data_IF_236313784919
#
_entry.id   IF_236313784919
#
_cell.length_a   1.000
_cell.length_b   1.000
_cell.length_c   1.000
_cell.angle_alpha   90.00
_cell.angle_beta   90.00
_cell.angle_gamma   90.00
#
_symmetry.space_group_name_H-M   'P 1'
#
loop_
_entity.id
_entity.type
_entity.pdbx_description
1 polymer ?
#
# COMPACT_ATOMS: atom_id res chain seq x y z
N UNK A 1 -36.15 24.48 48.37
CA UNK A 1 -36.93 23.34 49.12
C UNK A 1 -36.22 22.28 47.88
N UNK A 2 -36.08 21.29 48.33
CA UNK A 2 -36.04 20.03 48.44
C UNK A 2 -37.23 19.37 47.59
N UNK A 3 -36.20 18.23 47.03
CA UNK A 3 -36.98 16.63 46.36
C UNK A 3 -37.69 16.37 47.21
N UNK A 4 -38.46 14.80 46.27
CA UNK A 4 -38.34 13.69 46.56
C UNK A 4 -38.04 13.03 45.57
N UNK A 5 -37.95 11.51 46.33
CA UNK A 5 -37.26 10.37 45.76
C UNK A 5 -37.91 9.04 45.26
N UNK A 6 -37.27 8.32 44.34
CA UNK A 6 -37.65 6.90 43.96
C UNK A 6 -39.22 6.53 43.72
N UNK A 7 -38.55 5.51 42.65
CA UNK A 7 -39.08 3.63 42.64
C UNK A 7 -39.08 3.23 41.11
N UNK A 8 -38.92 2.39 40.27
CA UNK A 8 -37.89 1.27 40.91
C UNK A 8 -39.14 0.04 39.90
N UNK A 9 -38.32 -0.21 38.38
CA UNK A 9 -39.76 -1.08 38.09
C UNK A 9 -38.46 -1.99 37.13
N UNK A 10 -37.90 -3.14 36.55
CA UNK A 10 -38.51 -4.43 36.55
C UNK A 10 -38.61 -4.81 35.40
N UNK A 11 -37.57 -5.48 34.90
CA UNK A 11 -37.85 -6.38 33.53
C UNK A 11 -38.50 -7.91 33.40
N UNK A 12 -39.72 -8.07 32.53
CA UNK A 12 -40.29 -9.06 32.55
C UNK A 12 -39.64 -10.62 32.00
N UNK A 13 -39.52 -11.09 32.31
CA UNK A 13 -39.39 -12.86 31.95
C UNK A 13 -40.60 -13.75 32.04
N UNK A 14 -40.80 -14.06 30.65
CA UNK A 14 -41.81 -15.18 30.41
C UNK A 14 -41.25 -17.06 30.64
N UNK A 15 -41.97 -17.43 31.32
CA UNK A 15 -41.86 -18.98 31.70
C UNK A 15 -42.78 -19.36 30.04
N UNK A 16 -42.73 -20.56 29.75
CA UNK A 16 -42.83 -21.86 30.57
C UNK A 16 -43.51 -23.34 29.57
N UNK A 17 -43.94 -24.30 29.56
CA UNK A 17 -42.98 -25.17 30.44
C UNK A 17 -42.16 -27.06 29.54
N UNK A 18 -41.87 -27.83 30.29
CA UNK A 18 -41.77 -29.25 29.68
C UNK A 18 -42.92 -30.11 30.66
N UNK A 19 -42.69 -31.36 29.18
CA UNK A 19 -42.89 -32.62 29.65
C UNK A 19 -43.86 -33.65 28.05
N UNK A 20 -43.60 -34.53 27.83
CA UNK A 20 -43.53 -35.71 28.76
C UNK A 20 -42.84 -36.87 28.34
N UNK A 21 -42.42 -38.06 28.72
CA UNK A 21 -41.56 -39.41 28.09
C UNK A 21 -42.34 -40.44 27.24
N UNK A 22 -41.77 -41.11 26.25
CA UNK A 22 -42.26 -42.68 25.53
C UNK A 22 -41.39 -42.81 25.22
N UNK A 23 -40.76 -44.22 25.63
CA UNK A 23 -40.15 -45.44 24.97
C UNK A 23 -39.94 -45.88 23.79
N UNK A 24 -38.81 -46.02 23.22
CA UNK A 24 -38.47 -47.86 22.74
C UNK A 24 -36.89 -47.93 22.12
N UNK A 25 -36.34 -49.01 22.60
CA UNK A 25 -35.69 -50.21 22.17
C UNK A 25 -34.52 -49.82 21.13
N UNK A 26 -33.20 -50.59 21.50
CA UNK A 26 -32.66 -50.74 21.14
C UNK A 26 -32.20 -52.02 19.66
N UNK A 27 -31.46 -51.58 18.53
CA UNK A 27 -31.30 -52.59 17.76
C UNK A 27 -29.86 -52.51 17.47
N UNK A 28 -29.12 -53.65 17.70
CA UNK A 28 -27.68 -53.66 17.62
C UNK A 28 -27.22 -53.81 15.79
N UNK A 29 -26.41 -52.97 15.16
CA UNK A 29 -25.51 -53.43 13.64
C UNK A 29 -24.02 -52.95 14.46
N UNK A 30 -23.16 -53.64 13.99
CA UNK A 30 -22.33 -54.00 14.32
C UNK A 30 -21.60 -53.25 12.75
N UNK A 31 -20.11 -52.42 12.57
CA UNK A 31 -19.77 -52.08 11.34
C UNK A 31 -18.42 -53.08 11.36
N UNK A 32 -18.30 -53.65 10.32
CA UNK A 32 -17.66 -54.73 9.46
C UNK A 32 -16.26 -53.28 9.30
N UNK A 33 -14.79 -53.96 9.53
CA UNK A 33 -13.24 -53.78 9.97
C UNK A 33 -13.08 -53.58 8.42
N UNK A 34 -13.08 -52.32 7.59
CA UNK A 34 -12.01 -52.18 6.29
C UNK A 34 -11.37 -51.41 6.78
N UNK A 35 -9.82 -51.96 6.22
CA UNK A 35 -8.47 -51.12 5.94
C UNK A 35 -8.25 -49.75 5.65
N UNK A 36 -8.35 -48.60 6.12
CA UNK A 36 -7.75 -47.43 5.32
C UNK A 36 -6.08 -47.28 4.92
N UNK A 37 -5.81 -47.71 3.97
CA UNK A 37 -4.44 -46.83 3.67
C UNK A 37 -4.31 -45.79 3.60
N UNK A 38 -3.30 -45.48 3.90
CA UNK A 38 -2.81 -44.14 4.53
C UNK A 38 -2.25 -43.56 3.06
N UNK A 39 -2.95 -42.74 2.39
CA UNK A 39 -2.53 -41.59 1.15
C UNK A 39 -2.11 -40.14 2.29
N UNK A 40 -0.94 -39.73 2.29
CA UNK A 40 -1.00 -38.67 2.55
C UNK A 40 -0.90 -37.84 1.74
N UNK A 41 -1.88 -36.19 1.88
CA UNK A 41 -1.99 -35.21 1.41
C UNK A 41 -0.69 -34.48 1.54
N UNK A 42 0.00 -34.00 0.23
CA UNK A 42 1.11 -33.09 -0.04
C UNK A 42 0.54 -32.08 -0.37
N UNK A 43 1.42 -30.96 0.55
CA UNK A 43 0.88 -29.35 0.76
C UNK A 43 1.02 -28.75 -0.56
N UNK A 44 -0.27 -28.35 -0.34
CA UNK A 44 -0.66 -27.41 -2.02
C UNK A 44 0.10 -26.13 -1.41
N UNK A 45 0.87 -25.82 -2.64
CA UNK A 45 2.11 -24.40 -2.70
C UNK A 45 0.20 -22.84 -2.33
N UNK A 46 1.23 -22.08 -2.13
CA UNK A 46 0.54 -21.37 -1.48
C UNK A 46 0.65 -20.62 -2.86
N UNK A 47 -0.54 -19.69 -3.66
CA UNK A 47 -0.53 -19.17 -4.97
C UNK A 47 0.38 -17.37 -4.47
N UNK A 48 1.65 -17.81 -5.03
CA UNK A 48 2.86 -16.73 -5.28
C UNK A 48 2.17 -16.09 -6.06
N UNK A 49 1.44 -14.34 -6.17
CA UNK A 49 0.74 -13.64 -7.15
C UNK A 49 2.10 -12.91 -7.96
N UNK A 50 3.09 -13.30 -8.12
CA UNK A 50 4.30 -12.80 -8.75
C UNK A 50 4.82 -13.72 -9.75
N UNK A 51 4.00 -15.18 -10.05
CA UNK A 51 4.60 -15.76 -10.92
C UNK A 51 3.81 -15.93 -12.22
N UNK A 52 4.13 -14.89 -13.41
CA UNK A 52 4.03 -15.14 -14.81
C UNK A 52 3.91 -16.62 -15.46
N UNK A 53 3.16 -17.15 -15.97
CA UNK A 53 2.97 -18.54 -16.82
C UNK A 53 3.95 -18.06 -17.78
N UNK A 54 4.77 -19.20 -18.21
CA UNK A 54 5.63 -19.56 -19.65
C UNK A 54 4.88 -19.30 -21.04
N UNK A 55 5.49 -18.82 -22.05
CA UNK A 55 5.23 -18.98 -23.29
C UNK A 55 6.98 -19.88 -23.90
N UNK A 56 6.56 -20.72 -24.74
CA UNK A 56 7.80 -21.55 -25.41
C UNK A 56 8.51 -20.56 -25.91
N UNK A 57 9.73 -20.29 -26.27
CA UNK A 57 10.62 -20.77 -27.56
C UNK A 57 11.13 -19.29 -27.82
N UNK A 58 12.10 -18.89 -28.22
CA UNK A 58 12.75 -18.14 -29.15
C UNK A 58 13.67 -16.67 -29.38
N UNK A 59 14.82 -16.95 -29.45
CA UNK A 59 15.23 -15.71 -30.16
C UNK A 59 16.02 -14.91 -29.52
N UNK A 60 17.98 -14.89 -29.70
CA UNK A 60 18.62 -13.35 -28.92
C UNK A 60 18.49 -12.23 -30.04
N UNK A 61 18.58 -11.27 -29.52
CA UNK A 61 19.40 -10.22 -30.46
C UNK A 61 19.78 -9.05 -29.37
N UNK A 62 21.41 -8.97 -29.85
CA UNK A 62 22.08 -7.78 -29.09
C UNK A 62 21.75 -6.43 -29.84
N UNK A 63 21.69 -5.29 -28.94
CA UNK A 63 21.84 -4.37 -29.34
C UNK A 63 22.58 -3.18 -28.00
N UNK A 64 23.66 -2.31 -28.25
CA UNK A 64 24.52 -1.84 -29.24
C UNK A 64 24.32 -0.16 -28.62
N UNK A 65 25.11 0.30 -27.58
CA UNK A 65 24.95 1.30 -27.39
C UNK A 65 25.87 2.18 -28.01
N UNK A 66 25.12 3.72 -28.23
CA UNK A 66 25.98 4.95 -29.25
C UNK A 66 25.49 6.35 -28.12
N UNK A 67 26.68 6.87 -27.92
CA UNK A 67 26.82 7.78 -27.14
C UNK A 67 26.73 9.18 -28.17
N UNK A 68 26.54 10.25 -27.65
CA UNK A 68 26.03 11.61 -28.45
C UNK A 68 26.26 12.54 -27.79
N UNK A 69 27.37 13.74 -28.18
CA UNK A 69 28.47 14.18 -28.00
C UNK A 69 27.84 15.62 -27.76
N UNK A 70 28.15 16.44 -26.68
CA UNK A 70 27.76 17.67 -26.83
C UNK A 70 28.45 18.71 -27.79
N UNK A 71 27.74 19.80 -28.26
CA UNK A 71 28.75 21.15 -28.57
C UNK A 71 27.42 22.19 -27.86
N UNK A 72 28.40 22.81 -27.07
CA UNK A 72 27.91 24.45 -26.27
C UNK A 72 28.29 25.35 -28.14
N UNK A 73 26.97 26.40 -27.92
CA UNK A 73 27.34 27.73 -28.63
C UNK A 73 26.73 29.08 -27.29
N UNK A 74 27.80 29.64 -26.96
CA UNK A 74 27.85 31.07 -26.57
C UNK A 74 27.37 31.96 -27.91
N UNK A 75 26.65 33.29 -27.23
CA UNK A 75 26.77 34.62 -27.97
C UNK A 75 27.48 35.33 -26.92
N UNK A 76 28.14 36.56 -28.36
CA UNK A 76 28.31 38.09 -27.60
C UNK A 76 27.90 38.80 -27.19
N UNK A 77 28.67 39.69 -26.56
CA UNK A 77 28.52 41.04 -26.04
C UNK A 77 27.68 42.40 -26.58
N UNK A 78 27.31 43.23 -26.00
CA UNK A 78 27.09 44.69 -25.93
C UNK A 78 27.79 45.28 -27.16
N UNK A 79 26.76 46.63 -27.16
CA UNK A 79 27.30 47.98 -27.45
C UNK A 79 26.85 49.38 -26.65
N UNK A 80 27.20 49.80 -26.20
CA UNK A 80 27.12 51.31 -25.40
C UNK A 80 26.47 52.24 -25.84
N UNK A 81 25.64 52.76 -24.55
CA UNK A 81 26.00 54.15 -24.27
C UNK A 81 25.64 55.58 -24.98
N UNK A 82 24.47 56.32 -24.55
CA UNK A 82 24.85 57.14 -23.74
C UNK A 82 23.73 58.46 -24.61
N UNK A 83 22.96 59.75 -24.29
CA UNK A 83 23.16 60.69 -22.68
C UNK A 83 21.64 61.66 -22.80
N UNK A 84 21.33 62.29 -21.42
CA UNK A 84 20.19 62.71 -21.31
C UNK A 84 19.42 63.81 -22.06
N UNK A 85 18.47 64.09 -21.49
CA UNK A 85 17.44 64.96 -21.15
C UNK A 85 17.13 65.81 -19.67
N UNK A 86 16.57 66.54 -19.45
CA UNK A 86 16.25 67.21 -18.15
C UNK A 86 14.95 67.50 -17.76
N UNK A 87 14.33 67.79 -16.46
CA UNK A 87 13.66 68.26 -16.01
C UNK A 87 12.14 67.64 -16.15
N UNK A 88 11.09 67.04 -15.30
CA UNK A 88 10.59 68.28 -13.69
C UNK A 88 10.10 67.80 -12.73
N UNK A 89 10.55 68.28 -11.34
CA UNK A 89 10.10 68.18 -10.24
C UNK A 89 8.76 67.93 -10.78
N UNK A 90 8.08 66.77 -9.92
CA UNK A 90 6.58 66.98 -9.00
C UNK A 90 6.68 66.23 -7.72
N UNK A 91 6.47 66.69 -6.45
CA UNK A 91 6.60 65.46 -5.26
C UNK A 91 5.50 64.57 -5.64
N UNK A 92 6.06 63.36 -5.90
CA UNK A 92 4.91 62.03 -5.80
C UNK A 92 4.98 61.45 -4.35
N UNK A 93 3.90 61.72 -3.75
CA UNK A 93 3.74 61.31 -2.84
C UNK A 93 3.71 59.68 -2.57
N UNK A 94 4.55 59.15 -2.75
CA UNK A 94 4.60 57.64 -2.49
C UNK A 94 4.25 57.19 -0.85
N UNK A 95 2.66 57.16 -1.61
CA UNK A 95 1.99 56.07 -0.49
C UNK A 95 2.15 54.60 -0.35
N UNK A 96 3.52 54.11 0.79
CA UNK A 96 3.95 52.80 0.80
C UNK A 96 2.64 52.28 1.28
N UNK A 97 1.52 51.58 0.39
CA UNK A 97 0.42 50.66 1.09
C UNK A 97 1.51 49.12 0.61
N UNK A 98 2.35 48.99 1.62
CA UNK A 98 2.49 47.31 1.90
C UNK A 98 1.87 46.90 1.96
N UNK A 99 0.81 46.65 1.11
CA UNK A 99 -0.05 44.86 0.94
C UNK A 99 0.59 44.04 0.97
N UNK A 100 1.04 43.16 2.36
CA UNK A 100 1.46 42.14 2.64
C UNK A 100 0.11 41.41 2.46
N UNK A 101 -0.02 40.76 1.43
CA UNK A 101 -0.96 39.57 0.94
C UNK A 101 -0.09 38.13 1.49
N UNK A 102 -0.25 38.31 2.91
CA UNK A 102 -0.04 36.95 3.45
C UNK A 102 -1.04 35.87 2.65
N UNK A 103 -0.04 35.61 1.45
CA UNK A 103 -0.66 34.46 1.07
C UNK A 103 -0.66 32.79 1.71
N UNK A 104 -2.33 33.08 2.44
CA UNK A 104 -2.20 31.74 3.23
C UNK A 104 -2.28 30.47 2.18
N UNK A 105 -0.85 30.23 2.07
CA UNK A 105 -1.32 29.25 1.00
C UNK A 105 -2.43 28.05 0.92
N UNK A 106 -3.34 27.99 0.58
CA UNK A 106 -4.19 26.73 0.39
C UNK A 106 -3.31 25.89 0.40
N UNK A 107 -3.53 25.03 0.91
CA UNK A 107 -2.65 23.52 0.61
C UNK A 107 -3.47 22.57 0.28
N UNK A 108 -3.40 22.62 -1.41
CA UNK A 108 -4.47 21.23 -1.92
C UNK A 108 -4.13 20.22 -1.46
N UNK A 109 -5.31 18.95 -1.49
CA UNK A 109 -5.35 17.78 -1.47
C UNK A 109 -4.02 17.30 -1.91
N UNK A 110 -3.47 16.69 -1.45
CA UNK A 110 -2.46 15.92 -1.80
C UNK A 110 -3.06 14.52 -2.67
N UNK A 111 -4.33 13.86 -2.43
CA UNK A 111 -4.63 12.96 -3.29
C UNK A 111 -6.02 13.34 -3.74
N UNK A 112 -6.14 12.54 -4.73
CA UNK A 112 -7.15 12.72 -5.66
C UNK A 112 -7.77 11.46 -5.80
N UNK A 113 -9.18 11.13 -6.07
CA UNK A 113 -9.39 9.57 -6.26
C UNK A 113 -9.16 9.53 -7.97
N UNK A 114 -8.60 8.15 -8.21
CA UNK A 114 -7.77 8.33 -9.65
C UNK A 114 -8.85 7.87 -10.55
N UNK A 115 -10.55 7.76 -10.27
CA UNK A 115 -11.77 7.52 -11.44
C UNK A 115 -12.66 8.58 -11.25
N UNK A 116 -13.15 8.25 -12.24
CA UNK A 116 -14.97 9.34 -12.28
C UNK A 116 -15.50 8.52 -10.59
N UNK A 117 -15.53 7.57 -10.29
CA UNK A 117 -16.36 7.13 -9.93
C UNK A 117 -16.28 7.88 -8.15
N UNK A 118 -17.02 8.38 -7.37
CA UNK A 118 -17.48 8.86 -6.11
C UNK A 118 -18.00 8.23 -5.22
N UNK A 119 -18.92 7.49 -5.31
CA UNK A 119 -19.54 6.39 -4.52
C UNK A 119 -18.79 5.93 -2.94
N UNK A 120 -17.57 6.04 -3.31
CA UNK A 120 -16.48 6.08 -1.52
C UNK A 120 -17.15 6.87 -0.47
N UNK A 121 -17.82 8.13 -0.83
CA UNK A 121 -17.91 9.34 0.17
C UNK A 121 -19.19 9.36 0.42
N UNK A 122 -20.77 8.56 -0.55
CA UNK A 122 -21.75 8.72 -0.11
C UNK A 122 -21.53 7.11 0.67
N UNK A 123 -22.76 7.45 1.80
CA UNK A 123 -23.30 6.33 3.32
C UNK A 123 -23.99 5.23 2.29
N UNK A 124 -23.28 4.13 1.99
CA UNK A 124 -23.82 2.78 1.95
C UNK A 124 -23.08 3.18 0.31
N UNK A 125 -22.36 3.24 -0.33
CA UNK A 125 -21.88 3.36 -1.89
C UNK A 125 -21.40 2.48 -2.13
N UNK A 126 -20.62 1.48 -0.77
CA UNK A 126 -19.28 0.65 -1.13
C UNK A 126 -19.30 -0.37 -1.97
N UNK A 127 -21.06 -1.16 -2.29
CA UNK A 127 -21.46 -2.06 -3.53
C UNK A 127 -21.19 -1.36 -4.69
N UNK A 128 -21.67 0.17 -5.19
CA UNK A 128 -20.96 0.68 -6.18
C UNK A 128 -19.77 1.15 -6.39
N UNK A 129 -19.20 1.40 -5.85
CA UNK A 129 -17.72 1.54 -5.81
C UNK A 129 -16.75 0.28 -6.27
N UNK A 130 -16.53 -0.79 -4.91
CA UNK A 130 -15.42 -1.88 -5.04
C UNK A 130 -16.41 -2.85 -5.70
N UNK A 131 -14.94 -3.61 -6.49
CA UNK A 131 -15.33 -5.09 -7.29
C UNK A 131 -14.76 -5.84 -6.58
N UNK A 132 -16.14 -7.37 -6.24
CA UNK A 132 -14.97 -8.14 -5.53
C UNK A 132 -14.39 -8.85 -6.63
N UNK A 133 -13.37 -10.38 -5.56
CA UNK A 133 -12.77 -11.11 -6.59
C UNK A 133 -13.98 -12.15 -6.78
N UNK A 134 -13.90 -13.11 -7.93
CA UNK A 134 -14.99 -13.69 -8.74
C UNK A 134 -15.51 -14.60 -7.57
N UNK A 135 -16.96 -15.15 -7.32
CA UNK A 135 -17.50 -15.70 -6.53
C UNK A 135 -17.31 -15.29 -4.96
N UNK A 136 -16.98 -14.12 -4.84
CA UNK A 136 -16.42 -13.34 -3.29
C UNK A 136 -17.38 -12.19 -3.59
N UNK A 137 -17.87 -11.61 -1.86
CA UNK A 137 -18.30 -10.15 -1.97
C UNK A 137 -17.78 -9.14 -2.40
N UNK A 138 -18.70 -7.99 -2.46
CA UNK A 138 -17.86 -6.76 -2.97
C UNK A 138 -16.53 -6.52 -1.94
N UNK A 139 -16.25 -6.49 -0.59
CA UNK A 139 -15.46 -6.37 0.63
C UNK A 139 -14.27 -6.54 -0.05
N UNK A 140 -14.09 -7.75 -0.47
CA UNK A 140 -13.02 -8.80 -1.12
C UNK A 140 -11.99 -7.91 -2.27
N UNK A 141 -12.40 -6.51 -2.78
CA UNK A 141 -11.97 -5.77 -3.85
C UNK A 141 -11.73 -4.43 -2.71
N UNK A 142 -11.68 -4.35 -1.11
CA UNK A 142 -11.26 -3.45 -0.03
C UNK A 142 -10.03 -3.82 0.05
N UNK A 143 -9.17 -3.01 0.79
CA UNK A 143 -7.55 -3.22 1.17
C UNK A 143 -7.92 -4.27 2.35
N UNK A 144 -7.00 -5.18 2.78
CA UNK A 144 -6.67 -5.44 3.89
C UNK A 144 -6.82 -7.09 3.59
N UNK A 145 -7.40 -7.77 5.07
CA UNK A 145 -7.69 -9.01 5.06
C UNK A 145 -8.25 -9.77 4.50
N UNK A 146 -8.79 -9.32 3.06
CA UNK A 146 -10.28 -9.48 2.49
C UNK A 146 -10.38 -10.33 1.55
N UNK A 147 -9.21 -10.94 1.35
CA UNK A 147 -9.15 -11.97 0.49
C UNK A 147 -9.23 -13.92 1.11
N UNK A 148 -9.21 -14.93 0.61
CA UNK A 148 -9.33 -16.35 0.79
C UNK A 148 -9.32 -16.64 2.19
N UNK A 149 -11.04 -16.15 2.91
CA UNK A 149 -11.39 -15.71 3.96
C UNK A 149 -10.84 -15.31 5.26
N UNK A 150 -9.89 -14.19 4.83
CA UNK A 150 -9.24 -13.25 5.65
C UNK A 150 -7.71 -13.87 5.36
N UNK A 151 -7.50 -14.95 5.01
CA UNK A 151 -6.20 -15.28 5.19
C UNK A 151 -5.17 -14.81 3.73
N UNK A 152 -5.65 -13.91 2.79
CA UNK A 152 -4.76 -12.84 1.79
C UNK A 152 -5.12 -11.50 2.15
N UNK A 153 -3.89 -10.91 2.43
CA UNK A 153 -4.01 -9.49 1.52
C UNK A 153 -4.59 -9.17 0.27
N UNK A 154 -5.52 -8.22 0.54
CA UNK A 154 -5.52 -7.24 -0.79
C UNK A 154 -4.95 -5.61 -0.64
N UNK A 155 -3.68 -5.55 -1.19
CA UNK A 155 -2.70 -4.24 -1.09
C UNK A 155 -3.03 -2.97 -2.03
N UNK A 156 -4.76 -3.35 -2.53
CA UNK A 156 -5.30 -1.96 -3.17
C UNK A 156 -6.63 -1.98 -2.51
N UNK A 157 -7.37 -1.14 -3.63
CA UNK A 157 -8.54 -0.90 -3.87
C UNK A 157 -8.68 -1.70 -5.14
N UNK A 158 -9.90 -2.34 -5.79
CA UNK A 158 -10.12 -2.54 -6.72
C UNK A 158 -11.83 -1.56 -7.07
N UNK A 159 -11.48 -0.50 -7.97
CA UNK A 159 -12.78 0.38 -8.01
C UNK A 159 -13.50 0.08 -9.69
N UNK A 160 -14.55 0.06 -9.09
CA UNK A 160 -15.93 0.03 -10.07
C UNK A 160 -15.55 1.04 -11.19
N UNK A 161 -15.81 0.57 -12.14
CA UNK A 161 -15.60 1.39 -13.49
C UNK A 161 -17.41 1.95 -13.56
N UNK A 162 -17.78 3.10 -14.17
CA UNK A 162 -18.77 3.79 -14.25
C UNK A 162 -19.57 4.21 -15.33
N UNK A 163 -18.51 3.97 -16.71
CA UNK A 163 -18.90 4.32 -17.85
C UNK A 163 -18.43 3.15 -18.60
N UNK A 164 -19.37 2.83 -19.78
CA UNK A 164 -19.31 1.34 -20.84
C UNK A 164 -19.31 1.89 -21.91
N UNK A 165 -18.58 1.62 -23.20
CA UNK A 165 -19.26 1.27 -24.43
C UNK A 165 -20.03 0.05 -25.06
N UNK A 166 -20.72 0.33 -26.01
CA UNK A 166 -21.51 -0.23 -27.14
C UNK A 166 -20.87 -2.07 -26.70
N UNK A 167 -19.47 -2.34 -26.32
CA UNK A 167 -19.47 -3.72 -26.45
C UNK A 167 -19.54 -4.19 -24.87
N UNK A 168 -19.36 -3.22 -23.69
CA UNK A 168 -19.66 -3.29 -22.74
C UNK A 168 -17.88 -3.69 -21.95
N UNK A 169 -17.35 -2.72 -22.40
CA UNK A 169 -15.88 -2.27 -22.07
C UNK A 169 -16.04 -1.50 -21.26
N UNK A 170 -15.33 -0.92 -20.33
CA UNK A 170 -14.48 -0.16 -19.56
C UNK A 170 -14.56 1.13 -20.29
N UNK A 171 -14.77 2.33 -19.84
CA UNK A 171 -14.48 3.74 -20.63
C UNK A 171 -14.39 4.68 -19.85
N UNK A 172 -13.52 4.69 -18.16
CA UNK A 172 -13.40 5.27 -17.77
C UNK A 172 -11.73 5.79 -17.50
N UNK A 173 -11.63 7.04 -17.86
CA UNK A 173 -10.67 7.89 -17.48
C UNK A 173 -9.94 7.62 -16.20
N UNK A 174 -8.68 6.82 -16.26
CA UNK A 174 -7.68 7.07 -15.14
C UNK A 174 -6.89 8.05 -14.92
N UNK A 175 -6.50 9.00 -13.99
CA UNK A 175 -6.16 9.99 -13.42
C UNK A 175 -4.96 9.97 -12.69
N UNK A 176 -4.17 10.66 -12.15
CA UNK A 176 -2.96 10.74 -11.69
C UNK A 176 -3.73 11.00 -10.07
N UNK A 177 -3.42 10.56 -9.25
CA UNK A 177 -3.96 10.79 -7.73
C UNK A 177 -3.23 11.92 -7.28
N UNK A 178 -2.22 12.08 -7.43
CA UNK A 178 -1.34 13.03 -6.92
C UNK A 178 -0.17 13.88 -7.80
N UNK A 179 0.16 14.75 -8.03
CA UNK A 179 1.93 15.60 -8.92
C UNK A 179 2.76 14.41 -8.26
N UNK A 180 3.58 14.17 -9.46
CA UNK A 180 4.71 13.05 -9.29
C UNK A 180 5.31 12.79 -10.69
N UNK A 181 6.30 11.57 -10.19
CA UNK A 181 6.83 11.23 -11.67
C UNK A 181 6.60 9.97 -11.91
N UNK A 182 6.41 9.91 -13.10
CA UNK A 182 6.65 8.26 -13.69
C UNK A 182 7.51 7.45 -13.44
N UNK A 183 7.45 6.43 -12.28
CA UNK A 183 8.13 5.50 -11.77
C UNK A 183 8.51 3.76 -12.64
N UNK A 184 7.64 3.62 -13.36
CA UNK A 184 7.75 2.40 -13.84
C UNK A 184 6.24 2.44 -14.77
N UNK A 185 6.44 1.60 -15.95
CA UNK A 185 5.43 1.05 -16.72
C UNK A 185 5.37 0.23 -17.41
N UNK A 186 4.34 -0.83 -17.37
CA UNK A 186 4.32 -2.28 -17.98
C UNK A 186 2.66 -2.14 -18.80
N UNK A 187 3.20 -2.00 -20.23
CA UNK A 187 2.87 -2.32 -21.70
C UNK A 187 2.28 -3.12 -21.93
N UNK A 188 3.08 -4.55 -21.30
CA UNK A 188 2.60 -6.07 -21.78
C UNK A 188 2.58 -6.95 -20.56
N UNK A 189 1.01 -6.40 -21.12
CA UNK A 189 -0.20 -7.45 -20.07
C UNK A 189 0.07 -8.80 -20.02
N UNK A 190 0.83 -9.49 -20.77
CA UNK A 190 1.41 -11.12 -20.41
C UNK A 190 2.72 -10.84 -19.32
N UNK A 191 3.19 -9.96 -18.90
CA UNK A 191 4.42 -10.10 -17.94
C UNK A 191 4.07 -9.71 -16.49
N UNK A 192 2.67 -9.75 -15.93
CA UNK A 192 1.95 -9.29 -14.91
C UNK A 192 0.21 -9.83 -14.44
N UNK A 193 0.13 -10.07 -13.60
CA UNK A 193 -1.00 -10.37 -12.66
C UNK A 193 -1.82 -8.50 -12.67
N UNK A 194 -1.03 -7.87 -12.68
CA UNK A 194 -1.77 -6.39 -12.83
C UNK A 194 -2.00 -6.42 -14.20
N UNK A 195 -1.46 -6.90 -15.28
CA UNK A 195 -1.78 -6.44 -16.51
C UNK A 195 -1.12 -5.18 -17.16
N UNK A 196 -1.48 -4.43 -18.13
CA UNK A 196 -0.64 -3.20 -18.23
C UNK A 196 -1.14 -2.23 -16.93
N UNK A 197 -0.02 -1.84 -16.27
CA UNK A 197 -0.06 -0.63 -15.16
C UNK A 197 1.05 0.37 -15.25
N UNK A 198 1.14 1.31 -14.43
CA UNK A 198 2.05 2.58 -14.39
C UNK A 198 1.93 2.82 -12.72
N UNK A 199 2.95 3.11 -12.46
CA UNK A 199 3.64 3.83 -11.37
C UNK A 199 4.17 4.86 -11.14
N UNK A 200 3.30 5.80 -10.08
CA UNK A 200 3.91 6.44 -10.17
C UNK A 200 4.75 6.99 -8.39
N UNK A 201 5.79 7.69 -8.40
CA UNK A 201 6.30 8.41 -7.61
C UNK A 201 5.94 9.88 -7.19
N UNK A 202 5.51 9.87 -5.82
CA UNK A 202 5.47 11.28 -5.25
C UNK A 202 5.96 11.77 -4.03
N UNK A 203 6.20 13.13 -4.02
CA UNK A 203 6.57 13.27 -2.39
C UNK A 203 5.51 14.49 -1.85
N UNK A 204 5.01 13.42 -0.40
CA UNK A 204 3.74 14.48 0.41
C UNK A 204 4.50 14.13 1.56
N UNK A 205 4.34 15.60 2.22
CA UNK A 205 4.47 15.77 3.41
C UNK A 205 6.35 15.15 4.00
N UNK A 206 6.98 15.45 2.84
CA UNK A 206 8.83 15.07 3.21
C UNK A 206 8.95 13.31 2.56
N UNK A 207 7.42 12.66 2.59
CA UNK A 207 7.54 11.23 2.08
C UNK A 207 7.76 11.21 1.42
N UNK A 208 7.95 9.71 0.16
CA UNK A 208 8.38 9.31 -0.36
C UNK A 208 7.37 8.36 -0.63
N UNK A 209 6.19 8.73 -1.96
CA UNK A 209 4.77 7.75 -2.36
C UNK A 209 4.63 6.85 -3.19
N UNK A 210 4.58 6.17 -3.60
CA UNK A 210 4.23 5.24 -4.77
C UNK A 210 2.37 5.24 -4.92
N UNK A 211 1.63 5.49 -5.77
CA UNK A 211 0.97 4.86 -6.38
C UNK A 211 0.78 4.02 -7.73
N UNK A 212 -0.08 2.88 -7.55
CA UNK A 212 0.10 1.69 -8.73
C UNK A 212 -1.61 2.17 -9.33
N UNK A 213 -1.79 1.73 -10.50
CA UNK A 213 -2.76 2.18 -11.49
C UNK A 213 -2.87 0.82 -12.10
N UNK A 214 -3.73 0.09 -11.89
CA UNK A 214 -3.41 -1.63 -12.70
C UNK A 214 -4.64 -2.07 -13.42
N UNK A 215 -5.04 -2.91 -14.45
CA UNK A 215 -5.67 -3.33 -14.96
C UNK A 215 -6.15 -2.86 -16.08
N UNK A 216 -5.29 -1.36 -16.90
CA UNK A 216 -5.53 -0.48 -17.57
C UNK A 216 -5.90 -0.96 -19.33
N UNK A 217 -6.70 -0.98 -19.77
CA UNK A 217 -6.96 -1.34 -20.71
C UNK A 217 -6.27 -0.65 -22.50
N UNK A 218 -6.13 0.95 -21.78
CA UNK A 218 -4.86 1.18 -22.76
C UNK A 218 -4.05 2.61 -21.87
N UNK A 219 -2.46 2.56 -21.77
CA UNK A 219 -2.13 3.41 -21.24
C UNK A 219 -2.42 4.95 -22.28
N UNK A 220 -2.04 5.68 -21.52
CA UNK A 220 -1.73 7.39 -22.40
C UNK A 220 -0.41 7.28 -22.88
N UNK A 221 -0.43 7.41 -24.51
CA UNK A 221 0.90 8.08 -25.39
C UNK A 221 1.67 8.48 -24.77
N UNK A 222 3.13 8.43 -24.43
CA UNK A 222 4.05 8.91 -24.20
C UNK A 222 4.56 8.67 -22.43
N UNK A 223 3.85 8.20 -21.90
CA UNK A 223 4.06 7.72 -20.35
C UNK A 223 5.24 6.81 -20.95
N UNK A 224 6.57 7.75 -19.58
CA UNK A 224 7.63 6.72 -19.90
C UNK A 224 8.24 7.35 -18.46
N UNK A 225 9.18 6.23 -17.69
CA UNK A 225 9.99 6.34 -16.74
C UNK A 225 10.88 7.75 -16.61
N UNK A 226 10.66 8.40 -15.62
CA UNK A 226 11.30 10.02 -15.25
C UNK A 226 10.36 11.02 -15.66
N UNK A 227 9.04 11.05 -16.79
CA UNK A 227 8.02 11.79 -16.86
C UNK A 227 7.13 12.51 -16.00
N UNK A 228 6.99 14.13 -15.98
CA UNK A 228 6.23 14.40 -14.62
C UNK A 228 5.00 14.72 -14.86
N UNK A 229 4.20 14.32 -13.92
CA UNK A 229 2.29 14.28 -14.20
C UNK A 229 1.67 15.34 -13.43
N UNK A 230 0.91 15.97 -13.58
CA UNK A 230 -0.05 16.52 -12.35
C UNK A 230 -1.00 15.82 -11.39
N UNK A 231 -1.43 15.94 -10.75
CA UNK A 231 -3.03 15.41 -10.33
C UNK A 231 -4.10 15.90 -10.79
N UNK A 232 -4.87 15.11 -11.47
CA UNK A 232 -6.23 14.54 -12.57
C UNK A 232 -5.83 14.32 -13.91
N UNK A 233 -4.32 14.69 -14.09
CA UNK A 233 -3.40 14.26 -15.41
C UNK A 233 -4.01 12.71 -16.08
N UNK A 234 -4.65 12.60 -17.34
CA UNK A 234 -5.03 11.24 -17.70
C UNK A 234 -3.50 10.21 -17.80
N UNK A 235 -3.55 9.10 -17.07
CA UNK A 235 -2.70 8.08 -17.19
C UNK A 235 -3.20 6.80 -18.14
N UNK A 236 -4.35 6.93 -18.57
CA UNK A 236 -5.00 5.47 -19.38
C UNK A 236 -6.78 6.02 -19.25
N UNK A 237 -7.20 4.57 -19.61
CA UNK A 237 -8.80 4.00 -19.34
C UNK A 237 -8.85 2.45 -19.13
N UNK A 238 -9.67 2.92 -17.95
CA UNK A 238 -9.65 1.60 -17.13
C UNK A 238 -9.99 0.37 -18.15
N UNK A 239 -9.61 -1.03 -17.55
CA UNK A 239 -9.79 -1.68 -18.23
C UNK A 239 -10.30 -3.30 -17.22
N UNK A 240 -9.63 -4.33 -18.19
CA UNK A 240 -9.70 -5.48 -17.40
C UNK A 240 -8.56 -6.46 -18.01
N UNK A 241 -7.19 -6.05 -18.17
CA UNK A 241 -5.82 -6.30 -18.67
C UNK A 241 -5.31 -7.25 -17.76
N UNK A 242 -5.08 -8.65 -17.91
CA UNK A 242 -4.44 -9.45 -16.59
C UNK A 242 -3.98 -10.09 -17.11
N UNK A 243 -2.79 -11.20 -16.41
CA UNK A 243 -2.60 -12.31 -17.01
C UNK A 243 -2.44 -12.91 -15.67
N UNK A 244 -3.48 -13.42 -15.78
CA UNK A 244 -4.40 -14.71 -14.88
C UNK A 244 -5.53 -15.78 -15.92
N UNK A 245 -5.23 -16.60 -15.42
CA UNK A 245 -5.60 -17.89 -16.19
C UNK A 245 -7.13 -17.82 -16.50
N UNK A 246 -8.03 -17.04 -15.37
CA UNK A 246 -9.58 -16.66 -15.33
C UNK A 246 -9.91 -14.99 -16.20
N UNK A 247 -8.83 -15.13 -15.86
CA UNK A 247 -8.73 -13.56 -16.92
C UNK A 247 -9.88 -12.61 -15.54
N UNK A 248 -10.24 -11.29 -16.19
CA UNK A 248 -11.13 -10.01 -15.82
C UNK A 248 -12.12 -10.09 -16.58
N UNK A 249 -13.61 -10.46 -16.04
CA UNK A 249 -14.65 -10.47 -17.46
C UNK A 249 -14.87 -8.80 -17.42
N UNK A 250 -15.98 -8.53 -18.22
CA UNK A 250 -16.40 -6.80 -18.66
C UNK A 250 -17.33 -6.42 -17.63
N UNK A 251 -18.19 -7.35 -16.60
CA UNK A 251 -19.06 -6.80 -15.77
C UNK A 251 -17.77 -6.24 -14.49
N UNK A 252 -16.98 -7.29 -14.25
CA UNK A 252 -15.63 -6.88 -13.09
C UNK A 252 -14.51 -6.05 -13.63
N UNK A 253 -14.50 -5.48 -14.89
CA UNK A 253 -13.74 -4.62 -15.04
C UNK A 253 -13.80 -3.30 -14.04
N UNK A 254 -12.32 -2.97 -13.46
CA UNK A 254 -12.12 -1.90 -12.38
C UNK A 254 -10.73 -1.38 -12.48
N UNK A 255 -10.20 -0.36 -12.08
CA UNK A 255 -9.04 0.31 -11.87
C UNK A 255 -8.37 -0.98 -10.32
N UNK A 256 -7.16 -1.58 -10.37
CA UNK A 256 -6.98 -1.98 -9.05
C UNK A 256 -5.60 -0.59 -8.62
N UNK A 257 -6.14 0.19 -7.66
CA UNK A 257 -5.50 1.36 -7.19
C UNK A 257 -4.54 1.32 -5.75
N UNK A 258 -3.19 0.90 -5.47
CA UNK A 258 -2.64 0.84 -4.46
C UNK A 258 -1.87 2.41 -4.24
N UNK A 259 -1.75 2.60 -2.81
CA UNK A 259 -0.41 3.92 -2.15
C UNK A 259 0.53 2.59 -1.69
N UNK A 260 1.57 2.84 -1.66
CA UNK A 260 2.76 1.87 -1.13
C UNK A 260 3.85 2.73 -0.76
N UNK A 261 4.92 2.23 0.05
CA UNK A 261 6.45 2.82 0.36
C UNK A 261 7.06 1.69 -0.16
N UNK A 262 8.09 2.19 -0.81
CA UNK A 262 8.79 1.27 -1.52
C UNK A 262 9.71 1.01 -0.11
N UNK A 263 10.89 -0.75 -0.55
CA UNK A 263 11.28 -1.37 0.83
C UNK A 263 12.56 -0.88 0.68
N UNK A 264 13.37 -1.31 -0.66
CA UNK A 264 14.88 -1.78 -1.04
C UNK A 264 15.16 -0.66 -2.75
N UNK A 265 16.25 -0.20 -2.43
CA UNK A 265 17.05 -0.21 -4.08
C UNK A 265 17.62 -1.27 -4.31
N UNK A 266 17.61 -2.30 -3.40
CA UNK A 266 18.54 -3.32 -4.13
C UNK A 266 17.53 -4.76 -4.12
N UNK A 267 16.25 -4.78 -4.56
CA UNK A 267 15.15 -5.74 -4.38
C UNK A 267 15.98 -6.67 -5.14
N UNK A 268 16.38 -6.77 -6.62
CA UNK A 268 16.62 -7.61 -7.52
C UNK A 268 17.78 -8.53 -6.67
N UNK A 269 18.59 -8.44 -6.46
CA UNK A 269 19.31 -8.82 -5.88
C UNK A 269 19.00 -9.59 -4.44
N UNK A 270 18.02 -9.19 -3.78
CA UNK A 270 18.00 -9.84 -1.94
C UNK A 270 16.69 -10.72 -3.02
N UNK A 271 15.93 -10.65 -3.89
CA UNK A 271 14.86 -12.03 -4.65
C UNK A 271 15.44 -12.66 -5.34
N UNK A 272 16.62 -12.31 -5.70
CA UNK A 272 17.32 -13.58 -6.43
C UNK A 272 17.93 -14.08 -5.24
N UNK A 273 18.45 -14.19 -4.18
CA UNK A 273 18.96 -14.79 -2.90
C UNK A 273 17.52 -15.27 -2.15
N UNK A 274 16.37 -14.88 -2.07
CA UNK A 274 15.66 -15.85 -1.55
C UNK A 274 14.41 -16.09 -2.04
N UNK A 275 14.43 -16.00 -3.56
CA UNK A 275 13.07 -16.62 -4.20
C UNK A 275 14.06 -17.23 -5.97
N UNK A 276 14.97 -18.26 -5.44
CA UNK A 276 15.93 -18.57 -6.80
C UNK A 276 14.81 -19.54 -7.63
N UNK A 277 15.37 -18.95 -8.68
CA UNK A 277 14.02 -19.61 -10.00
C UNK A 277 12.87 -18.47 -10.39
N UNK A 278 12.68 -17.93 -9.62
CA UNK A 278 11.55 -16.84 -9.56
C UNK A 278 12.10 -15.75 -10.78
N UNK A 279 11.01 -15.77 -11.34
CA UNK A 279 11.27 -14.83 -12.75
C UNK A 279 10.79 -12.92 -11.71
N UNK A 280 12.23 -12.09 -11.82
CA UNK A 280 11.49 -10.91 -12.07
C UNK A 280 11.36 -10.04 -13.28
N UNK A 281 10.29 -10.40 -13.74
CA UNK A 281 10.12 -9.40 -15.01
C UNK A 281 10.12 -7.72 -14.64
N UNK A 282 9.84 -7.46 -13.45
CA UNK A 282 9.58 -5.67 -12.93
C UNK A 282 10.85 -5.21 -12.23
N UNK A 283 11.74 -6.14 -12.00
CA UNK A 283 13.04 -5.49 -11.27
C UNK A 283 12.78 -4.76 -9.56
N UNK A 284 13.33 -3.62 -9.39
CA UNK A 284 12.79 -2.89 -8.63
C UNK A 284 11.64 -2.51 -8.43
N UNK A 285 10.56 -2.47 -9.08
CA UNK A 285 9.47 -2.34 -9.69
C UNK A 285 8.31 -3.49 -9.01
N UNK A 286 9.12 -4.79 -8.81
CA UNK A 286 8.09 -5.52 -8.11
C UNK A 286 7.13 -4.85 -7.17
N UNK A 287 6.27 -6.11 -7.32
CA UNK A 287 5.40 -5.43 -5.76
C UNK A 287 5.63 -6.17 -4.35
N UNK A 288 6.30 -6.88 -4.59
CA UNK A 288 7.19 -7.38 -3.12
C UNK A 288 8.16 -6.72 -2.39
N UNK A 289 8.91 -5.39 -3.41
CA UNK A 289 9.27 -4.35 -2.72
C UNK A 289 8.35 -3.27 -2.29
N UNK A 290 7.31 -3.09 -2.24
CA UNK A 290 6.50 -1.97 -1.50
C UNK A 290 5.45 -2.31 -0.62
N UNK A 291 5.24 -2.06 0.38
CA UNK A 291 4.38 -1.80 1.63
C UNK A 291 3.36 -1.11 1.20
N UNK A 292 1.97 -1.40 1.11
CA UNK A 292 0.95 -0.90 0.78
C UNK A 292 0.44 -0.19 1.84
N UNK A 293 -0.29 1.02 1.70
CA UNK A 293 -1.28 1.63 2.63
C UNK A 293 -2.57 1.77 2.17
N UNK A 294 -3.47 1.60 3.23
CA UNK A 294 -4.93 1.36 2.98
C UNK A 294 -5.22 3.25 2.21
N UNK A 295 -5.70 3.28 1.11
CA UNK A 295 -6.05 4.42 0.82
C UNK A 295 -7.16 5.01 1.37
N UNK A 296 -8.06 4.22 2.14
CA UNK A 296 -9.43 4.07 2.95
C UNK A 296 -9.08 5.41 3.86
N UNK A 297 -8.22 5.91 4.99
CA UNK A 297 -7.98 6.86 6.05
C UNK A 297 -6.82 7.80 5.22
N UNK A 298 -6.38 7.34 4.35
CA UNK A 298 -5.68 8.94 3.48
C UNK A 298 -6.74 9.59 3.09
N UNK A 299 -7.34 8.82 2.01
CA UNK A 299 -8.79 10.17 1.91
C UNK A 299 -9.40 10.57 2.52
N UNK A 300 -10.45 9.94 3.36
CA UNK A 300 -10.99 10.06 4.54
C UNK A 300 -10.70 11.27 5.55
N UNK A 301 -9.10 11.03 5.94
CA UNK A 301 -8.77 11.47 6.71
C UNK A 301 -8.30 13.31 6.24
N UNK A 302 -7.81 13.07 5.09
CA UNK A 302 -7.52 13.79 4.46
C UNK A 302 -8.60 15.30 4.12
N UNK A 303 -9.70 14.62 3.57
CA UNK A 303 -11.20 15.15 3.54
C UNK A 303 -11.49 16.17 5.11
N UNK A 304 -11.43 15.40 6.28
CA UNK A 304 -12.01 15.51 7.63
C UNK A 304 -10.96 16.41 7.83
N UNK A 305 -9.43 16.74 7.83
CA UNK A 305 -8.70 17.74 8.41
C UNK A 305 -7.86 18.62 7.73
N UNK A 306 -8.05 18.65 6.64
CA UNK A 306 -7.78 20.28 5.92
C UNK A 306 -6.64 20.50 5.44
N UNK A 307 -6.09 21.53 5.56
CA UNK A 307 -4.88 21.81 5.40
C UNK A 307 -4.27 21.18 6.86
N UNK A 308 -4.30 20.47 8.04
CA UNK A 308 -4.16 19.89 9.11
C UNK A 308 -3.92 18.25 8.77
N UNK A 309 -4.35 18.30 7.18
CA UNK A 309 -4.13 16.63 6.83
C UNK A 309 -2.34 16.66 7.09
N UNK A 310 -1.61 15.65 8.07
CA UNK A 310 -0.65 14.96 7.53
C UNK A 310 -0.70 13.69 7.21
N UNK A 311 0.21 13.33 6.11
CA UNK A 311 0.46 11.90 6.32
C UNK A 311 1.40 10.84 6.92
N UNK A 312 2.15 11.51 7.37
CA UNK A 312 3.29 11.06 8.09
C UNK A 312 2.75 10.76 9.45
N UNK A 313 2.12 11.65 9.50
CA UNK A 313 1.06 11.35 11.26
C UNK A 313 0.31 10.52 11.17
N UNK A 314 -0.62 10.03 10.05
CA UNK A 314 -1.53 8.92 9.82
C UNK A 314 -0.68 7.73 9.99
N UNK A 315 0.50 7.73 8.88
CA UNK A 315 1.09 6.42 9.18
C UNK A 315 1.96 6.10 10.39
N UNK A 316 2.09 7.02 11.17
CA UNK A 316 2.28 6.66 12.72
C UNK A 316 1.23 6.16 13.57
N UNK A 317 0.10 6.72 12.85
CA UNK A 317 -1.36 6.29 13.88
C UNK A 317 -1.74 4.90 13.54
N UNK A 318 -0.71 3.82 13.94
CA UNK A 318 -1.41 2.60 13.55
C UNK A 318 -1.41 1.74 14.88
N UNK A 319 -2.23 0.78 14.45
CA UNK A 319 -2.46 -0.70 15.62
C UNK A 319 -0.62 -1.54 15.39
N UNK A 320 -0.13 -1.77 16.57
CA UNK A 320 0.71 -2.49 16.57
C UNK A 320 0.05 -3.79 16.40
N UNK A 321 0.99 -4.82 15.38
CA UNK A 321 0.98 -6.55 15.25
C UNK A 321 1.98 -7.11 16.52
N UNK A 322 3.27 -6.37 15.98
CA UNK A 322 4.45 -6.69 16.81
C UNK A 322 5.55 -5.69 16.76
N UNK A 323 6.60 -5.81 17.72
CA UNK A 323 8.09 -4.93 17.72
C UNK A 323 8.57 -6.04 17.91
N UNK A 324 9.68 -5.25 17.08
CA UNK A 324 11.25 -5.95 16.43
C UNK A 324 12.47 -5.25 17.21
N UNK A 325 13.36 -5.68 17.93
CA UNK A 325 14.46 -5.32 17.59
C UNK A 325 15.21 -5.65 16.39
N UNK A 326 15.48 -4.75 15.74
CA UNK A 326 16.84 -4.91 14.89
C UNK A 326 18.49 -4.71 15.61
N UNK A 327 19.10 -5.53 15.55
CA UNK A 327 20.57 -5.02 15.51
C UNK A 327 21.54 -4.83 14.36
N UNK A 328 21.17 -3.52 13.79
CA UNK A 328 21.30 -3.31 12.82
C UNK A 328 21.03 -1.45 13.19
N UNK A 329 22.14 -0.46 12.73
CA UNK A 329 22.17 1.36 12.12
C UNK A 329 22.19 1.30 11.04
N UNK A 330 22.02 0.91 10.09
CA UNK A 330 22.04 1.14 8.86
C UNK A 330 21.59 0.20 8.06
N UNK A 331 20.12 0.99 7.58
CA UNK A 331 19.28 -0.47 6.47
C UNK A 331 18.67 0.77 5.55
N UNK A 332 18.06 0.13 4.82
CA UNK A 332 17.12 0.63 3.23
C UNK A 332 16.11 1.55 4.10
N UNK A 333 15.51 0.68 4.81
CA UNK A 333 14.12 1.29 5.56
C UNK A 333 14.18 3.24 6.40
N UNK A 334 15.02 2.65 7.04
CA UNK A 334 15.47 3.52 8.01
C UNK A 334 16.48 4.63 7.25
N UNK A 335 16.93 4.86 6.14
CA UNK A 335 17.73 5.48 5.02
C UNK A 335 16.40 6.23 4.95
N UNK A 336 15.52 5.38 4.13
CA UNK A 336 14.56 5.74 3.30
C UNK A 336 13.86 6.90 4.06
N UNK A 337 12.78 6.26 5.40
CA UNK A 337 12.05 6.56 5.73
C UNK A 337 12.55 7.37 6.91
N UNK A 338 13.30 8.14 7.42
CA UNK A 338 13.97 8.62 9.03
C UNK A 338 12.53 9.35 9.63
N UNK A 339 11.45 9.73 8.70
CA UNK A 339 10.28 10.72 9.26
C UNK A 339 9.70 9.27 10.40
N UNK A 340 10.11 7.86 10.34
CA UNK A 340 9.29 7.50 11.29
C UNK A 340 10.22 7.46 12.31
N UNK A 341 11.48 7.77 12.88
CA UNK A 341 12.10 7.92 13.53
C UNK A 341 11.50 8.53 14.71
N UNK A 342 11.64 8.23 15.84
CA UNK A 342 11.39 8.78 17.47
C UNK A 342 12.78 9.08 17.85
N UNK A 343 12.30 9.75 18.70
CA UNK A 343 13.44 10.42 19.89
C UNK A 343 13.76 9.34 20.89
N UNK A 344 15.07 8.64 21.12
CA UNK A 344 15.78 7.90 21.94
C UNK A 344 16.51 8.39 23.15
N UNK A 345 16.11 8.69 23.94
CA UNK A 345 16.91 9.36 25.27
C UNK A 345 17.99 8.36 26.01
N UNK A 346 17.65 7.51 25.70
CA UNK A 346 19.21 6.21 26.27
C UNK A 346 19.78 6.44 25.02
N UNK A 347 19.74 6.31 24.00
CA UNK A 347 20.49 6.14 22.67
C UNK A 347 21.38 7.26 22.49
N UNK A 348 20.47 8.40 22.51
CA UNK A 348 21.60 9.48 22.53
C UNK A 348 22.70 9.91 23.37
N UNK A 349 22.47 9.10 24.48
CA UNK A 349 23.62 8.92 25.96
C UNK A 349 24.71 8.00 25.39
N UNK A 350 24.23 7.13 25.05
CA UNK A 350 25.54 5.73 25.05
C UNK A 350 25.40 5.34 23.50
N UNK A 351 24.91 6.11 22.59
CA UNK A 351 25.34 5.49 20.99
C UNK A 351 23.89 4.99 20.60
N UNK A 352 23.58 4.53 19.06
CA UNK A 352 22.76 3.72 19.29
C UNK A 352 23.54 2.45 18.31
N UNK A 353 22.99 1.33 18.51
CA UNK A 353 23.97 0.25 18.49
C UNK A 353 22.57 -0.58 17.84
N UNK A 354 21.69 -0.50 17.13
CA UNK A 354 20.26 -1.02 17.34
C UNK A 354 18.33 0.27 17.16
N UNK A 355 17.97 -1.14 16.73
CA UNK A 355 16.48 0.03 16.16
C UNK A 355 15.15 -1.35 16.79
N UNK A 356 14.32 -0.75 17.68
CA UNK A 356 12.98 -1.54 17.28
C UNK A 356 12.61 -0.48 16.85
N UNK A 357 11.69 -1.63 16.04
CA UNK A 357 10.82 -1.63 15.14
C UNK A 357 9.19 -1.87 15.23
N UNK A 358 8.52 -1.13 14.59
CA UNK A 358 6.89 -1.34 15.63
C UNK A 358 6.37 -1.71 13.89
N UNK A 359 5.61 -3.02 13.74
CA UNK A 359 4.79 -3.46 12.36
C UNK A 359 3.41 -3.27 12.85
N UNK A 360 2.60 -2.65 12.06
CA UNK A 360 1.41 -3.24 12.13
C UNK A 360 0.67 -4.59 11.45
N UNK A 361 -0.37 -4.95 11.12
CA UNK A 361 -0.29 -6.46 11.02
C UNK A 361 -0.02 -6.88 9.17
N UNK A 362 0.46 -5.89 8.28
CA UNK A 362 0.50 -6.06 6.83
C UNK A 362 2.21 -5.99 7.33
N UNK A 363 2.57 -5.88 7.85
CA UNK A 363 4.26 -5.39 8.00
C UNK A 363 4.56 -3.53 7.85
N UNK A 364 3.70 -3.10 7.95
CA UNK A 364 4.27 -1.26 7.76
C UNK A 364 5.19 -0.90 9.05
N UNK A 365 6.39 -0.46 8.52
CA UNK A 365 7.02 0.41 9.86
C UNK A 365 6.70 1.45 10.17
N UNK A 366 5.91 1.74 10.82
CA UNK A 366 5.29 2.90 11.28
C UNK A 366 6.02 3.99 12.47
N UNK A 367 6.83 3.46 13.35
CA UNK A 367 7.61 3.95 14.18
C UNK A 367 9.19 3.18 14.65
N UNK A 368 10.29 3.27 14.54
CA UNK A 368 11.47 3.25 14.86
C UNK A 368 12.07 3.93 16.51
N UNK A 369 12.43 2.72 16.77
CA UNK A 369 12.69 3.66 17.88
C UNK A 369 14.54 3.20 18.55
N UNK A 370 15.42 4.08 18.21
CA UNK A 370 17.12 3.92 18.47
C UNK A 370 17.17 3.36 19.77
N UNK A 371 17.99 2.64 19.42
CA UNK A 371 18.44 1.81 21.05
C UNK A 371 19.56 1.61 21.33
N UNK A 372 19.95 2.09 22.41
CA UNK A 372 21.59 1.80 23.05
C UNK A 372 21.73 0.49 23.25
N UNK A 373 23.18 -0.16 23.00
CA UNK A 373 23.76 -1.18 23.25
C UNK A 373 22.85 -2.04 24.64
N UNK A 374 23.04 -1.15 25.43
CA UNK A 374 22.34 -1.95 27.04
C UNK A 374 20.63 -2.53 26.34
N UNK A 375 20.15 -2.03 25.84
CA UNK A 375 18.36 -2.15 25.41
C UNK A 375 18.57 -3.05 24.65
N UNK A 376 19.64 -3.59 23.90
CA UNK A 376 19.88 -5.07 23.01
C UNK A 376 19.51 -6.09 23.59
N UNK A 377 18.20 -7.13 23.56
CA UNK A 377 18.42 -8.61 24.00
C UNK A 377 19.04 -9.76 23.23
N UNK A 378 19.66 -10.74 23.87
CA UNK A 378 20.27 -11.43 22.68
C UNK A 378 21.18 -10.84 21.92
N UNK A 379 22.22 -11.69 21.02
CA UNK A 379 22.49 -11.72 19.95
C UNK A 379 22.14 -11.73 18.68
N UNK A 380 21.01 -12.15 18.54
CA UNK A 380 20.38 -12.35 17.08
C UNK A 380 20.11 -11.22 16.52
N UNK A 381 20.16 -11.06 15.42
CA UNK A 381 19.74 -10.18 13.80
C UNK A 381 18.37 -9.66 14.75
N UNK A 382 17.45 -10.67 14.76
CA UNK A 382 16.35 -9.62 15.13
C UNK A 382 15.70 -10.57 15.99
N UNK A 383 15.01 -10.18 16.97
CA UNK A 383 14.44 -10.30 18.00
C UNK A 383 13.22 -10.08 18.53
N UNK A 384 12.02 -10.93 18.33
CA UNK A 384 11.04 -10.51 18.62
C UNK A 384 10.63 -10.12 20.24
N UNK A 385 10.43 -8.87 20.21
CA UNK A 385 10.04 -7.95 21.43
C UNK A 385 8.06 -8.60 22.23
N UNK A 386 7.47 -8.43 21.50
CA UNK A 386 6.07 -8.55 21.67
C UNK A 386 5.09 -8.68 20.25
N UNK A 387 3.89 -8.99 20.86
CA UNK A 387 3.03 -9.68 19.93
C UNK A 387 1.53 -9.01 20.17
N UNK A 388 0.82 -8.35 19.70
CA UNK A 388 -1.07 -8.34 19.98
C UNK A 388 -1.30 -8.96 19.51
N UNK A 389 -1.90 -10.19 19.96
CA UNK A 389 -2.22 -11.77 19.74
C UNK A 389 -4.08 -11.19 19.17
N UNK A 390 -4.72 -10.16 19.52
CA UNK A 390 -5.66 -10.12 19.22
C UNK A 390 -5.62 -9.40 17.85
N UNK A 391 -4.78 -8.21 17.71
CA UNK A 391 -4.93 -8.19 16.05
C UNK A 391 -4.18 -8.68 15.34
N UNK A 392 -3.17 -10.39 15.43
CA UNK A 392 -3.19 -10.91 14.59
C UNK A 392 -4.11 -12.27 14.81
N UNK A 393 -4.92 -12.29 15.41
CA UNK A 393 -5.96 -13.07 15.14
C UNK A 393 -7.10 -12.69 14.08
N UNK A 394 -7.43 -11.12 14.13
CA UNK A 394 -8.01 -10.27 13.47
C UNK A 394 -8.25 -9.94 12.14
N UNK A 395 -6.35 -9.44 11.89
CA UNK A 395 -5.43 -10.05 10.69
C UNK A 395 -4.63 -11.11 10.26
N UNK A 396 -4.64 -11.83 10.26
CA UNK A 396 -4.18 -12.75 9.72
C UNK A 396 -3.25 -13.04 8.48
N UNK A 397 -3.74 -12.34 7.98
CA UNK A 397 -2.72 -11.77 6.33
C UNK A 397 -1.96 -11.96 6.28
N UNK A 398 -1.20 -11.00 6.91
CA UNK A 398 0.04 -10.56 6.91
C UNK A 398 1.06 -11.50 7.31
N UNK A 399 1.06 -12.90 7.95
CA UNK A 399 1.90 -14.39 8.19
C UNK A 399 3.31 -13.69 8.93
N UNK A 400 3.40 -12.47 9.67
CA UNK A 400 4.88 -11.98 9.74
C UNK A 400 4.94 -13.02 11.32
N UNK A 401 4.44 -13.12 11.71
CA UNK A 401 4.56 -14.19 13.46
C UNK A 401 3.70 -15.42 13.75
N UNK A 402 3.87 -16.23 14.37
CA UNK A 402 2.74 -17.21 14.58
C UNK A 402 3.07 -17.82 16.15
N UNK A 403 1.87 -18.50 16.24
CA UNK A 403 2.20 -19.05 17.75
C UNK A 403 3.01 -20.35 17.86
N UNK A 404 3.98 -20.75 18.34
CA UNK A 404 4.93 -22.12 18.37
C UNK A 404 4.96 -22.41 19.65
N UNK A 405 5.15 -23.35 20.09
CA UNK A 405 4.93 -24.29 21.76
C UNK A 405 4.59 -23.08 22.45
N UNK A 406 4.91 -22.19 23.32
CA UNK A 406 4.19 -21.79 24.68
C UNK A 406 4.13 -20.49 24.09
N UNK A 407 4.80 -19.78 23.02
CA UNK A 407 5.25 -18.26 22.79
C UNK A 407 4.79 -17.94 21.29
N UNK A 408 5.55 -17.02 20.92
CA UNK A 408 5.41 -16.23 19.61
C UNK A 408 6.82 -16.32 18.86
N UNK A 409 6.74 -16.14 17.44
CA UNK A 409 7.92 -16.56 17.28
C UNK A 409 8.03 -15.66 15.44
N UNK A 410 8.84 -15.26 15.21
CA UNK A 410 8.87 -14.70 13.59
C UNK A 410 8.90 -15.89 12.46
N UNK A 411 7.98 -15.60 11.83
CA UNK A 411 7.99 -16.88 10.72
C UNK A 411 8.73 -16.98 9.63
N UNK A 412 8.81 -17.86 8.69
CA UNK A 412 9.92 -17.92 7.66
C UNK A 412 9.66 -16.33 6.51
N UNK A 413 8.21 -16.02 6.38
CA UNK A 413 7.61 -14.59 5.82
C UNK A 413 8.19 -13.62 6.99
N UNK A 414 7.89 -13.50 7.85
CA UNK A 414 8.50 -12.62 8.47
C UNK A 414 9.80 -11.95 8.87
N UNK A 415 10.85 -13.15 9.14
CA UNK A 415 11.81 -12.71 8.78
C UNK A 415 12.73 -12.76 7.10
N UNK A 416 11.59 -13.04 6.40
CA UNK A 416 12.66 -12.42 5.08
C UNK A 416 12.04 -11.34 4.85
N UNK A 417 10.82 -10.69 5.07
CA UNK A 417 10.59 -9.52 5.46
C UNK A 417 11.46 -8.54 5.99
N UNK A 418 12.11 -9.06 7.19
CA UNK A 418 12.95 -8.20 7.87
C UNK A 418 14.12 -8.00 7.15
N UNK A 419 14.68 -8.53 6.54
CA UNK A 419 15.90 -8.86 5.98
C UNK A 419 15.79 -8.37 4.43
N UNK A 420 14.38 -8.15 3.73
CA UNK A 420 14.30 -7.10 2.65
C UNK A 420 14.56 -5.48 3.12
N UNK A 421 13.47 -5.43 4.54
CA UNK A 421 13.10 -3.92 5.61
C UNK A 421 14.94 -3.57 6.08
N UNK A 422 15.78 -4.57 6.26
CA UNK A 422 17.23 -3.84 6.84
C UNK A 422 17.88 -4.31 5.81
N UNK A 423 18.24 -4.26 4.34
CA UNK A 423 19.12 -4.33 3.79
C UNK A 423 20.34 -3.40 2.92
#
# INVERSE_FOLDING_TARGET
>A
MRFPRHAGARERQLDVPQSARGHLQHVHRRPLAGRAQDEHPHPRRPADFYAGRHPRGGGAHRAGAQQCGDQARQPPEAGQESRPSQAVNRPLRVSVAALALVAVGLRAQPFYLPTPNRDIFQSGGETRYFVGTVGKPWSSGTFGCVRTDGQQLHEGWDIRATTRDKQGEATDTVTAAADGVVAYVNAKPALSNFGRFVILRHRVDGLEVYSTYAHLARLRSGLAPGLAVKAGEPLGVLGRSANTAQGISKDRAHLHFELGLRISDHFTAWQKANFPGQRNDHGEFNGRNFIAVDPFPVFREQMRLRERFNLVRLLQAQTALCRVQVRDTNFAWLRRYPQFVVTGTRATREGVAGYEIWLNYHGLPFKLVPLAPSELKGQSRYHLVEVNAAEQQARPCGKLVARSGGGWRLTATGERFLSLLTQ
#
